data_IF_740262570691
#
_entry.id   IF_740262570691
#
_cell.length_a   1.000
_cell.length_b   1.000
_cell.length_c   1.000
_cell.angle_alpha   90.00
_cell.angle_beta   90.00
_cell.angle_gamma   90.00
#
_symmetry.space_group_name_H-M   'P 1'
#
loop_
_entity.id
_entity.type
_entity.pdbx_description
1 polymer ?
#
# COMPACT_ATOMS: atom_id res chain seq x y z
N UNK A 1 19.22 12.71 -6.88
CA UNK A 1 20.03 11.60 -6.74
C UNK A 1 19.46 10.93 -5.95
N UNK A 2 18.45 9.40 -6.63
CA UNK A 2 17.55 8.74 -5.36
C UNK A 2 18.01 7.71 -4.77
N UNK A 3 18.16 8.20 -3.22
CA UNK A 3 18.55 7.15 -2.19
C UNK A 3 18.12 5.73 -3.01
N UNK A 4 19.04 4.81 -2.53
CA UNK A 4 19.01 3.33 -2.96
C UNK A 4 18.36 2.85 -1.74
N UNK A 5 17.13 2.07 -2.00
CA UNK A 5 16.48 1.44 -0.67
C UNK A 5 17.11 0.44 -0.67
N UNK A 6 17.43 0.15 0.54
CA UNK A 6 18.84 -1.24 0.95
C UNK A 6 18.20 -2.11 0.65
N UNK A 7 19.09 -3.17 0.04
CA UNK A 7 18.30 -5.00 -0.14
C UNK A 7 17.54 -5.13 0.78
N UNK A 8 17.79 -4.81 2.08
CA UNK A 8 16.95 -5.34 3.12
C UNK A 8 15.87 -4.83 3.60
N UNK A 9 15.34 -3.84 2.89
CA UNK A 9 14.57 -2.69 3.61
C UNK A 9 13.28 -3.13 2.26
N UNK A 10 13.53 -3.60 1.09
CA UNK A 10 13.09 -3.81 -0.15
C UNK A 10 11.99 -5.25 -0.09
N UNK A 11 10.97 -5.07 -0.26
CA UNK A 11 9.83 -6.26 -0.59
C UNK A 11 10.48 -7.10 -1.52
N UNK A 12 11.18 -7.96 -1.68
CA UNK A 12 11.56 -9.40 -2.61
C UNK A 12 10.89 -10.32 -2.72
N UNK A 13 9.77 -10.14 -3.13
CA UNK A 13 8.22 -10.67 -2.82
C UNK A 13 8.64 -11.58 -4.96
N UNK A 14 7.56 -12.48 -4.93
CA UNK A 14 6.89 -12.93 -6.16
C UNK A 14 5.82 -13.51 -6.36
N UNK A 15 5.49 -14.18 -7.29
CA UNK A 15 3.90 -15.17 -7.45
C UNK A 15 3.51 -16.53 -6.54
N UNK A 16 4.11 -16.45 -5.62
CA UNK A 16 4.10 -17.46 -4.65
C UNK A 16 3.95 -16.71 -3.08
N UNK A 17 4.20 -15.69 -3.13
CA UNK A 17 4.42 -14.61 -2.13
C UNK A 17 2.92 -14.55 -0.95
N UNK A 18 2.49 -14.72 0.20
CA UNK A 18 1.55 -14.08 0.76
C UNK A 18 1.97 -12.82 1.62
N UNK A 19 1.37 -11.78 1.58
CA UNK A 19 1.54 -10.51 2.21
C UNK A 19 0.85 -9.94 2.68
N UNK A 20 1.23 -9.57 3.81
CA UNK A 20 0.53 -8.30 4.79
C UNK A 20 1.22 -6.74 4.83
N UNK A 21 0.32 -6.24 4.19
CA UNK A 21 0.48 -4.74 4.62
C UNK A 21 -0.12 -3.91 5.53
N UNK A 22 0.39 -3.48 6.60
CA UNK A 22 -0.52 -2.99 7.84
C UNK A 22 0.74 -1.46 7.62
N UNK A 23 -0.30 -0.78 8.05
CA UNK A 23 -0.41 0.80 8.19
C UNK A 23 -1.48 1.25 9.27
N UNK A 24 -0.53 2.54 10.12
CA UNK A 24 -1.05 2.55 11.09
C UNK A 24 -0.55 4.41 11.20
N UNK A 25 -1.78 5.34 11.27
CA UNK A 25 -1.41 6.89 11.32
C UNK A 25 -2.24 7.48 11.64
N UNK A 26 -2.39 8.49 11.70
CA UNK A 26 -3.27 10.13 11.20
C UNK A 26 -3.97 9.80 10.11
N UNK A 27 -5.43 9.77 9.64
CA UNK A 27 -5.74 9.45 7.88
C UNK A 27 -6.72 11.06 8.02
N UNK A 28 -7.41 11.16 6.75
CA UNK A 28 -9.06 11.70 6.29
C UNK A 28 -9.52 11.47 5.26
N UNK A 29 -9.83 11.97 4.12
CA UNK A 29 -10.78 12.02 3.25
C UNK A 29 -10.00 11.47 2.41
N UNK A 30 -9.73 10.11 2.15
CA UNK A 30 -8.92 9.23 0.68
C UNK A 30 -7.14 9.56 1.22
N UNK A 31 -6.89 9.84 2.81
CA UNK A 31 -5.37 10.12 2.76
C UNK A 31 -4.99 9.53 4.13
N UNK A 32 -3.95 9.02 4.25
CA UNK A 32 -3.09 8.74 5.32
C UNK A 32 -1.42 9.24 5.59
N UNK A 33 -1.44 10.36 6.42
CA UNK A 33 -0.39 11.10 7.19
C UNK A 33 0.91 10.04 6.64
N UNK A 34 1.73 10.21 5.94
CA UNK A 34 3.32 9.55 6.20
C UNK A 34 4.82 10.82 6.12
N UNK A 35 5.35 9.90 7.21
CA UNK A 35 6.08 11.13 7.79
C UNK A 35 5.42 12.40 8.54
N UNK A 36 6.80 13.62 8.53
CA UNK A 36 5.93 14.77 8.96
C UNK A 36 5.52 15.48 7.66
N UNK A 37 5.69 15.16 6.44
CA UNK A 37 5.09 16.39 5.31
C UNK A 37 4.61 15.44 4.36
N UNK A 38 4.45 14.42 4.21
CA UNK A 38 3.72 13.59 2.93
C UNK A 38 2.66 12.92 3.58
N UNK A 39 1.70 12.31 2.21
CA UNK A 39 0.81 11.96 2.50
C UNK A 39 0.62 11.25 1.28
N UNK A 40 0.09 9.96 2.13
CA UNK A 40 -0.07 8.82 1.27
C UNK A 40 -1.69 8.41 0.68
N UNK A 41 -2.24 8.70 -0.38
CA UNK A 41 -3.28 8.76 -1.23
C UNK A 41 -4.11 8.02 -1.46
N UNK A 42 -5.04 7.37 -1.61
CA UNK A 42 -6.02 6.12 -1.69
C UNK A 42 -5.42 5.91 -3.75
N UNK A 43 -5.03 6.70 -4.49
CA UNK A 43 -4.56 6.40 -5.83
C UNK A 43 -3.33 6.31 -5.75
N UNK A 44 -2.44 6.45 -4.22
CA UNK A 44 -1.07 6.02 -4.51
C UNK A 44 -1.36 4.82 -4.26
N UNK A 45 -2.01 4.06 -3.42
CA UNK A 45 -2.22 2.75 -3.22
C UNK A 45 -2.44 2.06 -3.93
N UNK A 46 -4.00 2.96 -4.68
CA UNK A 46 -4.28 1.89 -5.62
C UNK A 46 -3.40 1.27 -7.32
N UNK A 47 -2.43 2.51 -7.10
CA UNK A 47 -1.77 2.14 -8.88
C UNK A 47 -0.65 1.16 -8.02
N UNK A 48 -0.27 1.31 -6.81
CA UNK A 48 1.17 0.29 -6.10
C UNK A 48 0.63 -1.45 -6.42
N UNK A 49 -0.37 -1.35 -5.88
CA UNK A 49 -0.81 -2.38 -5.35
C UNK A 49 -1.09 -3.09 -7.16
N UNK A 50 -2.02 -2.11 -7.84
CA UNK A 50 -2.27 -2.60 -9.15
C UNK A 50 -0.61 -2.91 -10.10
N UNK A 51 0.13 -2.35 -10.18
CA UNK A 51 1.67 -2.67 -10.58
C UNK A 51 2.30 -3.77 -9.48
N UNK A 52 2.23 -4.00 -8.72
CA UNK A 52 2.71 -5.17 -7.59
C UNK A 52 1.43 -6.97 -8.43
N UNK A 53 0.19 -6.18 -9.02
CA UNK A 53 -0.56 -7.64 -9.18
C UNK A 53 -0.05 -7.90 -10.75
N UNK A 54 0.23 -6.44 -11.74
CA UNK A 54 0.90 -6.98 -13.25
C UNK A 54 2.06 -7.57 -12.81
N UNK A 55 2.79 -7.09 -11.97
CA UNK A 55 4.19 -7.70 -11.93
C UNK A 55 4.28 -9.34 -11.33
N UNK A 56 3.32 -9.55 -11.10
CA UNK A 56 3.08 -10.84 -10.01
C UNK A 56 3.93 -11.10 -8.71
N UNK A 57 3.65 -9.93 -8.24
CA UNK A 57 4.31 -9.57 -6.69
C UNK A 57 3.95 -10.58 -5.47
N UNK A 58 2.98 -11.29 -5.77
CA UNK A 58 2.25 -11.62 -4.54
C UNK A 58 0.69 -12.82 -4.98
N UNK A 59 0.87 -13.72 -4.70
CA UNK A 59 -0.66 -14.70 -4.41
C UNK A 59 -1.89 -14.15 -4.52
N UNK A 60 -1.31 -13.73 -2.62
CA UNK A 60 -2.28 -13.44 -1.73
C UNK A 60 -1.56 -11.20 -1.13
N UNK A 61 -2.37 -10.42 -0.89
CA UNK A 61 -2.13 -9.48 -0.29
C UNK A 61 -3.41 -9.12 0.53
N UNK A 62 -3.12 -9.13 1.48
CA UNK A 62 -4.07 -8.85 2.59
C UNK A 62 -3.69 -7.01 3.36
N UNK A 63 -4.47 -6.29 2.99
CA UNK A 63 -3.90 -4.71 3.76
C UNK A 63 -4.87 -4.46 4.80
N UNK A 64 -4.46 -3.75 5.94
CA UNK A 64 -5.04 -3.88 6.96
C UNK A 64 -4.89 -2.16 7.32
N UNK A 65 -5.44 -1.43 7.70
CA UNK A 65 -5.19 0.03 8.22
C UNK A 65 -5.78 0.70 8.89
N UNK A 66 -5.04 1.15 10.27
CA UNK A 66 -5.68 1.53 11.39
C UNK A 66 -5.59 3.26 11.25
N UNK A 67 -6.49 3.93 10.88
CA UNK A 67 -6.78 5.45 11.08
C UNK A 67 -8.06 5.53 10.76
N UNK A 68 -7.99 7.00 10.94
CA UNK A 68 -9.36 8.21 10.82
C UNK A 68 -9.63 7.30 9.37
N UNK A 69 -11.42 7.18 9.47
CA UNK A 69 -11.45 7.46 8.14
C UNK A 69 -10.98 6.23 6.92
N UNK A 70 -10.21 4.94 7.90
CA UNK A 70 -9.77 3.91 6.66
C UNK A 70 -10.48 3.33 5.34
N UNK A 71 -11.80 3.75 5.28
CA UNK A 71 -12.54 3.43 4.57
C UNK A 71 -12.10 4.06 2.64
N UNK A 72 -11.55 4.98 3.46
CA UNK A 72 -11.58 6.17 2.23
C UNK A 72 -10.44 6.05 1.69
N UNK A 73 -9.52 5.24 1.85
CA UNK A 73 -8.44 5.11 1.39
C UNK A 73 -8.35 3.89 0.09
N UNK A 74 -9.72 3.08 0.52
CA UNK A 74 -9.81 1.91 -0.63
C UNK A 74 -10.95 2.28 -1.40
N UNK A 75 -11.24 3.77 -1.76
CA UNK A 75 -12.04 4.33 -2.83
C UNK A 75 -11.48 3.93 -4.32
N UNK A 76 -10.14 4.22 -4.47
CA UNK A 76 -9.91 3.90 -5.56
C UNK A 76 -9.09 2.42 -6.43
N UNK A 77 -9.22 1.65 -4.46
CA UNK A 77 -8.74 0.21 -4.85
C UNK A 77 -9.42 -0.34 -5.72
N UNK A 78 -9.48 -0.81 -6.87
CA UNK A 78 -10.52 -1.67 -7.60
C UNK A 78 -10.10 -3.47 -7.82
N UNK A 79 -9.62 -3.75 -6.64
CA UNK A 79 -9.06 -5.11 -7.65
C UNK A 79 -9.09 -6.27 -5.96
N UNK A 80 -9.62 -5.38 -4.85
CA UNK A 80 -10.23 -6.59 -3.91
C UNK A 80 -11.13 -5.83 -2.43
N UNK A 81 -12.13 -6.16 -3.28
CA UNK A 81 -13.14 -6.57 -1.90
C UNK A 81 -13.45 -7.98 -2.12
N UNK A 82 -13.34 -9.01 -1.40
CA UNK A 82 -14.18 -10.40 -1.52
C UNK A 82 -15.53 -10.18 -1.73
#
# INVERSE_FOLDING_TARGET
MKAVVPRSKRLLSDEGSHILLYMTRHGGDEFLKFQDSEELQSHDLADAVKQMKEKRRFKELLIMVDTCQAATLFSQVTFAFL
#
